data_IF_891501705412
#
_entry.id   IF_891501705412
#
_cell.length_a   1.000
_cell.length_b   1.000
_cell.length_c   1.000
_cell.angle_alpha   90.00
_cell.angle_beta   90.00
_cell.angle_gamma   90.00
#
_symmetry.space_group_name_H-M   'P 1'
#
loop_
_entity.id
_entity.type
_entity.pdbx_description
1 polymer ?
#
# COMPACT_ATOMS: atom_id res chain seq x y z
N UNK A 1 -2.74 -8.99 -15.25
CA UNK A 1 -3.37 -8.05 -14.67
C UNK A 1 -3.17 -6.76 -14.83
N UNK A 2 -4.19 -5.92 -14.49
CA UNK A 2 -3.60 -4.59 -15.57
C UNK A 2 -2.53 -4.16 -14.26
N UNK A 3 -1.31 -3.46 -14.53
CA UNK A 3 -0.90 -2.81 -13.77
C UNK A 3 -0.95 -1.77 -12.99
N UNK A 4 -0.86 -0.93 -12.24
CA UNK A 4 -1.28 -0.04 -11.38
C UNK A 4 -0.08 0.92 -10.93
N UNK A 5 -0.58 1.81 -10.30
CA UNK A 5 0.42 2.64 -9.28
C UNK A 5 -0.68 2.74 -8.14
N UNK A 6 0.22 2.42 -7.31
CA UNK A 6 0.38 2.21 -5.86
C UNK A 6 1.21 2.85 -5.10
N UNK A 7 0.46 3.60 -4.05
CA UNK A 7 1.10 4.21 -2.82
C UNK A 7 0.95 3.76 -1.65
N UNK A 8 2.18 3.19 -0.79
CA UNK A 8 1.83 2.56 0.30
C UNK A 8 2.27 3.70 1.19
N UNK A 9 1.30 4.03 2.13
CA UNK A 9 1.68 5.13 3.68
C UNK A 9 2.44 4.77 4.29
N UNK A 10 3.46 5.70 4.85
CA UNK A 10 4.21 5.62 5.62
C UNK A 10 4.46 6.60 6.96
N UNK A 11 4.75 6.30 8.16
CA UNK A 11 5.05 7.54 8.70
C UNK A 11 6.12 6.83 10.04
N UNK A 12 6.22 7.89 11.15
CA UNK A 12 7.25 7.60 12.07
C UNK A 12 6.86 5.89 13.09
N UNK A 13 7.42 5.48 13.58
CA UNK A 13 6.78 4.03 13.84
C UNK A 13 6.14 3.13 13.26
N UNK A 14 5.84 2.98 12.47
CA UNK A 14 4.97 1.97 11.41
C UNK A 14 5.71 0.68 11.40
N UNK A 15 5.17 -0.69 11.32
CA UNK A 15 5.44 -1.61 11.60
C UNK A 15 5.80 -2.04 10.09
N UNK A 16 7.01 -3.28 10.21
CA UNK A 16 7.67 -3.31 9.49
C UNK A 16 7.46 -4.64 8.55
N UNK A 17 6.96 -5.18 8.92
CA UNK A 17 6.12 -6.48 7.91
C UNK A 17 4.83 -5.86 6.90
N UNK A 18 4.08 -4.92 7.59
CA UNK A 18 2.84 -4.28 7.37
C UNK A 18 3.08 -3.75 6.24
N UNK A 19 4.43 -2.58 5.89
CA UNK A 19 4.68 -1.69 5.15
C UNK A 19 5.53 -2.86 3.88
N UNK A 20 6.35 -3.26 4.23
CA UNK A 20 7.58 -3.90 3.39
C UNK A 20 7.07 -5.12 2.52
N UNK A 21 6.47 -5.73 3.24
CA UNK A 21 5.55 -6.86 2.21
C UNK A 21 4.69 -6.63 1.59
N UNK A 22 3.74 -5.71 1.41
CA UNK A 22 2.92 -5.72 0.73
C UNK A 22 3.54 -4.58 -0.62
N UNK A 23 4.72 -3.97 -0.08
CA UNK A 23 5.40 -2.96 -0.85
C UNK A 23 6.06 -4.03 -2.03
N UNK A 24 6.66 -4.96 -1.63
CA UNK A 24 7.17 -6.14 -2.44
C UNK A 24 6.35 -6.60 -2.88
N UNK A 25 5.54 -7.01 -2.19
CA UNK A 25 4.86 -8.22 -3.21
C UNK A 25 3.72 -7.66 -4.55
N UNK A 26 3.27 -6.22 -4.61
CA UNK A 26 2.89 -5.34 -5.26
C UNK A 26 3.81 -4.97 -6.78
N UNK A 27 4.86 -4.80 -6.09
CA UNK A 27 6.12 -4.99 -6.92
C UNK A 27 6.60 -6.00 -7.70
N UNK A 28 7.01 -7.26 -7.10
CA UNK A 28 6.61 -8.61 -7.76
C UNK A 28 5.63 -8.82 -8.95
N UNK A 29 4.35 -8.61 -8.66
CA UNK A 29 3.36 -8.80 -9.46
C UNK A 29 3.15 -7.97 -10.52
N UNK A 30 3.99 -6.27 -10.73
CA UNK A 30 4.45 -5.88 -11.83
C UNK A 30 3.92 -4.67 -11.67
N UNK A 31 2.98 -4.04 -10.61
CA UNK A 31 2.31 -2.45 -10.04
C UNK A 31 4.17 -1.65 -9.60
N UNK A 32 3.46 -0.28 -10.52
CA UNK A 32 3.78 0.90 -9.51
C UNK A 32 3.82 1.10 -8.56
N UNK A 33 4.54 0.24 -7.58
CA UNK A 33 4.83 0.95 -5.41
C UNK A 33 5.29 1.93 -5.52
N UNK A 34 5.25 2.88 -4.83
CA UNK A 34 5.88 3.99 -3.97
C UNK A 34 5.44 3.85 -2.93
N UNK A 35 6.38 4.68 -2.25
CA UNK A 35 6.16 5.11 -0.60
C UNK A 35 5.53 6.93 -0.70
N UNK A 36 4.36 6.67 0.24
CA UNK A 36 3.97 8.25 0.73
C UNK A 36 4.01 8.73 2.14
N UNK A 37 4.94 9.92 2.42
CA UNK A 37 4.69 10.26 3.70
C UNK A 37 4.18 11.85 3.74
N UNK A 38 4.19 12.29 5.09
CA UNK A 38 3.69 13.80 5.33
C UNK A 38 4.83 14.75 4.17
N UNK A 39 6.28 14.61 4.22
CA UNK A 39 7.21 15.35 3.60
C UNK A 39 7.67 14.28 2.36
N UNK A 40 7.55 14.95 1.45
CA UNK A 40 8.70 14.21 0.63
C UNK A 40 10.26 13.80 0.97
N UNK A 41 10.43 12.69 0.21
CA UNK A 41 12.05 12.99 0.53
C UNK A 41 12.44 12.68 2.41
N UNK A 42 11.64 12.76 3.31
CA UNK A 42 11.99 12.21 4.35
C UNK A 42 11.71 11.15 4.75
N UNK A 43 12.97 10.73 5.76
CA UNK A 43 13.01 9.25 6.19
C UNK A 43 11.97 8.70 7.68
N UNK A 44 11.49 7.71 7.35
CA UNK A 44 10.44 7.68 8.47
C UNK A 44 11.42 6.35 8.94
N UNK A 45 11.36 6.04 10.53
CA UNK A 45 11.68 5.00 11.21
C UNK A 45 10.21 4.38 11.65
N UNK A 46 10.58 3.11 11.83
CA UNK A 46 10.24 1.50 11.63
C UNK A 46 10.13 1.40 13.40
N UNK A 47 9.22 0.73 13.91
CA UNK A 47 9.33 0.32 15.56
C UNK A 47 10.63 -0.08 15.46
N UNK A 48 11.32 -1.29 14.58
CA UNK A 48 12.58 -1.88 14.86
C UNK A 48 13.67 -0.76 13.98
N UNK A 49 13.66 0.49 13.80
CA UNK A 49 14.51 1.41 13.24
C UNK A 49 14.78 0.88 11.82
N UNK A 50 14.14 0.52 11.30
CA UNK A 50 14.07 0.20 9.46
C UNK A 50 13.91 1.86 9.26
N UNK A 51 14.51 2.05 7.85
CA UNK A 51 14.20 3.69 7.17
C UNK A 51 13.42 3.36 6.36
N UNK A 52 12.22 4.10 6.31
CA UNK A 52 11.31 3.80 5.02
C UNK A 52 12.21 5.31 4.23
N UNK A 53 11.82 5.94 3.12
CA UNK A 53 11.85 7.08 2.62
C UNK A 53 11.16 6.95 2.04
N UNK A 54 10.19 8.32 2.18
CA UNK A 54 8.55 8.65 1.26
C UNK A 54 9.66 9.01 0.26
N UNK A 55 9.04 8.63 -1.04
CA UNK A 55 9.27 9.29 -2.27
C UNK A 55 8.45 10.22 -2.80
N UNK A 56 7.57 10.14 -1.94
CA UNK A 56 6.23 11.40 -2.89
C UNK A 56 5.60 12.38 -0.99
N UNK A 57 5.17 13.32 -1.23
CA UNK A 57 4.81 13.74 -0.19
C UNK A 57 3.24 13.71 -0.35
N UNK A 58 2.15 13.16 1.17
CA UNK A 58 0.61 13.48 0.75
C UNK A 58 0.28 14.28 -0.40
N UNK A 59 0.54 15.59 0.01
CA UNK A 59 0.13 16.62 -0.34
C UNK A 59 -0.13 16.44 -2.17
N UNK A 60 1.40 16.15 -2.58
CA UNK A 60 1.05 15.93 -4.24
C UNK A 60 0.85 14.17 -4.32
N UNK A 61 -0.33 13.69 -3.93
CA UNK A 61 -1.05 12.42 -4.13
C UNK A 61 -2.39 12.81 -4.51
N UNK A 62 -3.26 12.51 -5.84
CA UNK A 62 -4.49 12.68 -5.89
C UNK A 62 -4.69 11.15 -5.69
N UNK A 63 -5.97 10.68 -5.20
CA UNK A 63 -6.55 9.32 -5.01
C UNK A 63 -7.51 9.11 -6.15
N UNK A 64 -7.06 8.73 -6.83
CA UNK A 64 -8.38 7.99 -8.26
C UNK A 64 -9.10 7.14 -7.78
N UNK A 65 -8.75 5.69 -6.84
CA UNK A 65 -8.95 4.83 -6.41
C UNK A 65 -8.61 4.20 -5.11
N UNK A 66 -9.35 3.56 -3.93
CA UNK A 66 -8.59 3.11 -2.71
C UNK A 66 -9.03 1.78 -2.65
N UNK A 67 -8.46 0.79 -2.97
CA UNK A 67 -8.32 -0.53 -2.76
C UNK A 67 -7.89 -0.66 -1.03
N UNK A 68 -9.65 -0.80 -0.39
CA UNK A 68 -8.99 -1.37 0.77
C UNK A 68 -9.34 -3.18 1.56
N UNK A 69 -8.35 -3.86 2.28
CA UNK A 69 -7.96 -4.82 1.75
C UNK A 69 -8.85 -5.85 2.49
N UNK A 70 -10.27 -5.43 2.57
CA UNK A 70 -10.96 -6.12 3.09
C UNK A 70 -11.99 -6.59 1.73
N UNK A 71 -12.05 -6.29 0.90
CA UNK A 71 -12.69 -6.22 -0.35
C UNK A 71 -12.85 -7.33 -1.08
N UNK A 72 -11.76 -7.92 -0.73
CA UNK A 72 -11.27 -9.42 -1.50
C UNK A 72 -12.12 -10.49 -0.96
N UNK A 73 -12.99 -10.43 0.45
CA UNK A 73 -13.62 -11.38 0.48
C UNK A 73 -15.04 -10.98 0.34
N UNK A 74 -15.16 -10.09 0.32
CA UNK A 74 -16.52 -9.44 0.16
C UNK A 74 -17.35 -9.64 -1.87
N UNK A 75 -16.41 -10.23 -2.42
CA UNK A 75 -16.29 -9.75 -4.30
C UNK A 75 -16.69 -11.75 -4.45
N UNK A 76 -16.36 -12.28 -2.90
CA UNK A 76 -16.44 -14.10 -3.61
C UNK A 76 -18.09 -14.08 -3.18
N UNK A 77 -18.33 -13.90 -1.61
CA UNK A 77 -19.47 -13.87 -1.44
C UNK A 77 -20.82 -13.19 -2.21
N UNK A 78 -20.28 -12.42 -3.23
CA UNK A 78 -21.55 -12.00 -3.87
C UNK A 78 -21.82 -12.58 -5.71
N UNK A 79 -20.76 -13.58 -5.53
CA UNK A 79 -20.80 -14.46 -6.78
C UNK A 79 -21.35 -15.55 -6.69
N UNK A 80 -21.66 -16.28 -5.15
CA UNK A 80 -22.17 -17.65 -5.22
C UNK A 80 -23.90 -17.70 -4.43
N UNK A 81 -25.01 -17.18 -5.03
CA UNK A 81 -26.63 -17.84 -4.37
C UNK A 81 -26.61 -19.20 -4.52
N UNK A 82 -26.08 -19.88 -5.14
CA UNK A 82 -26.60 -21.34 -5.55
C UNK A 82 -25.36 -22.38 -4.69
N UNK A 83 -25.03 -21.99 -3.77
CA UNK A 83 -24.27 -23.38 -2.82
C UNK A 83 -24.12 -22.76 -1.33
N UNK A 84 -25.90 -23.19 -0.93
CA UNK A 84 -26.63 -23.30 0.10
C UNK A 84 -27.81 -24.34 0.17
#
# INVERSE_FOLDING_TARGET
MATKKIGILTEFNYEDIELWYPYYRLKEEGHETFTVGPEKGKTYNSKNGYPCKAEYGIDEIQVTAVQLWCSALFALVSIMPHLF
#
